data_IF_648952223494
#
_entry.id   IF_648952223494
#
_cell.length_a   1.000
_cell.length_b   1.000
_cell.length_c   1.000
_cell.angle_alpha   90.00
_cell.angle_beta   90.00
_cell.angle_gamma   90.00
#
_symmetry.space_group_name_H-M   'P 1'
#
loop_
_entity.id
_entity.type
_entity.pdbx_description
1 polymer ?
#
# COMPACT_ATOMS: atom_id res chain seq x y z
N UNK A 1 -15.56 19.56 27.45
CA UNK A 1 -15.72 19.29 25.63
C UNK A 1 -14.23 18.82 25.45
N UNK A 2 -14.53 17.62 24.16
CA UNK A 2 -13.59 16.37 24.22
C UNK A 2 -12.96 17.58 22.97
N UNK A 3 -11.56 17.75 22.71
CA UNK A 3 -11.65 18.24 21.67
C UNK A 3 -10.89 17.03 20.71
N UNK A 4 -12.15 16.33 19.46
CA UNK A 4 -11.68 15.58 18.80
C UNK A 4 -10.59 15.85 17.85
N UNK A 5 -9.36 15.10 18.06
CA UNK A 5 -8.19 15.24 17.97
C UNK A 5 -8.16 15.18 16.27
N UNK A 6 -7.97 16.17 15.29
CA UNK A 6 -8.22 16.57 14.27
C UNK A 6 -7.20 14.87 13.68
N UNK A 7 -7.86 14.17 12.75
CA UNK A 7 -6.83 12.85 12.34
C UNK A 7 -6.61 13.79 10.69
N UNK A 8 -4.72 13.28 11.43
CA UNK A 8 -4.01 14.07 10.08
C UNK A 8 -3.61 12.74 8.80
N UNK A 9 -3.18 13.28 7.81
CA UNK A 9 -2.71 12.50 6.28
C UNK A 9 -2.08 11.19 6.82
N UNK A 10 -0.98 11.34 7.59
CA UNK A 10 0.07 10.18 8.37
C UNK A 10 -0.83 9.23 9.07
N UNK A 11 -1.51 9.93 9.93
CA UNK A 11 -2.22 8.79 10.51
C UNK A 11 -3.16 7.96 10.03
N UNK A 12 -4.24 8.73 8.86
CA UNK A 12 -4.54 7.61 8.34
C UNK A 12 -3.60 6.74 7.35
N UNK A 13 -2.30 7.14 6.82
CA UNK A 13 -1.74 6.41 5.80
C UNK A 13 -1.29 5.41 7.16
N UNK A 14 -0.79 5.42 7.92
CA UNK A 14 -0.27 4.44 8.81
C UNK A 14 -1.66 3.49 9.16
N UNK A 15 -2.68 3.36 9.32
CA UNK A 15 -3.63 2.57 9.46
C UNK A 15 -4.05 2.02 7.75
N UNK A 16 -3.96 2.72 6.62
CA UNK A 16 -3.95 2.28 5.61
C UNK A 16 -3.01 0.85 5.31
N UNK A 17 -1.34 1.10 5.76
CA UNK A 17 -0.59 0.17 5.41
C UNK A 17 -0.35 -0.98 5.99
N UNK A 18 -1.12 -0.82 7.50
CA UNK A 18 -1.71 -1.88 8.29
C UNK A 18 -2.32 -2.96 7.90
N UNK A 19 -3.87 -2.25 7.11
CA UNK A 19 -4.84 -2.95 6.08
C UNK A 19 -4.28 -3.47 4.85
N UNK A 20 -2.97 -2.83 4.27
CA UNK A 20 -2.45 -3.30 2.89
C UNK A 20 -1.66 -4.55 3.36
N UNK A 21 -0.76 -4.38 4.59
CA UNK A 21 -0.26 -5.50 4.94
C UNK A 21 -1.46 -6.77 5.45
N UNK A 22 -2.19 -6.46 6.07
CA UNK A 22 -3.16 -7.40 6.48
C UNK A 22 -4.13 -8.36 4.99
N UNK A 23 -4.39 -7.35 3.58
CA UNK A 23 -4.48 -7.93 2.58
C UNK A 23 -3.73 -8.77 2.10
N UNK A 24 -2.59 -8.60 1.54
CA UNK A 24 -1.30 -9.26 1.06
C UNK A 24 -0.88 -10.57 1.67
N UNK A 25 -1.58 -10.45 3.07
CA UNK A 25 -0.82 -11.49 4.45
C UNK A 25 -1.94 -12.84 3.73
N UNK A 26 -3.43 -12.16 3.54
CA UNK A 26 -4.26 -13.03 3.35
C UNK A 26 -4.01 -13.14 2.00
N UNK A 27 -3.58 -12.53 1.23
CA UNK A 27 -3.77 -12.87 -0.39
C UNK A 27 -2.60 -13.89 -0.81
N UNK A 28 -1.27 -13.60 0.15
CA UNK A 28 -0.08 -14.46 0.15
C UNK A 28 -0.77 -15.55 0.78
N UNK A 29 -0.87 -16.15 1.80
CA UNK A 29 -1.88 -17.42 2.32
C UNK A 29 -2.32 -18.08 1.35
N UNK A 30 -3.03 -17.25 0.56
CA UNK A 30 -4.56 -18.12 -0.31
C UNK A 30 -3.40 -18.46 -1.69
N UNK A 31 -2.63 -17.68 -2.17
CA UNK A 31 -1.67 -18.16 -3.10
C UNK A 31 -0.51 -18.91 -2.85
N UNK A 32 -0.09 -19.02 -1.74
CA UNK A 32 0.63 -20.08 -1.21
C UNK A 32 1.10 -20.75 -1.75
N UNK A 33 0.72 -22.29 -1.97
CA UNK A 33 0.69 -23.50 -2.79
C UNK A 33 0.98 -23.46 -4.23
N UNK A 34 0.07 -22.22 -4.99
CA UNK A 34 -0.20 -22.10 -6.36
C UNK A 34 0.20 -21.35 -7.06
N UNK A 35 1.08 -20.13 -6.79
CA UNK A 35 1.75 -19.15 -7.15
C UNK A 35 3.02 -18.48 -6.94
N UNK A 36 3.77 -18.07 -7.44
CA UNK A 36 4.99 -17.71 -7.23
C UNK A 36 4.90 -15.97 -7.03
N UNK A 37 3.31 -15.31 -6.86
CA UNK A 37 3.08 -13.87 -6.02
C UNK A 37 2.90 -14.44 -4.86
N UNK A 38 2.75 -15.38 -3.94
CA UNK A 38 2.77 -15.62 -3.12
C UNK A 38 3.84 -15.22 -1.98
N UNK A 39 4.96 -15.16 -2.96
CA UNK A 39 6.16 -14.71 -2.37
C UNK A 39 6.24 -13.08 -2.58
N UNK A 40 6.03 -12.36 -3.41
CA UNK A 40 6.25 -11.19 -3.49
C UNK A 40 4.70 -9.91 -2.93
N UNK A 41 3.59 -10.88 -2.21
CA UNK A 41 2.55 -10.53 -1.33
C UNK A 41 3.17 -10.46 0.29
N UNK A 42 3.75 -11.53 0.64
CA UNK A 42 4.70 -11.74 1.65
C UNK A 42 5.77 -10.51 2.09
N UNK A 43 6.57 -10.27 0.74
CA UNK A 43 7.44 -8.99 0.56
C UNK A 43 6.71 -7.87 0.90
N UNK A 44 5.86 -7.43 0.10
CA UNK A 44 4.57 -6.75 0.44
C UNK A 44 4.43 -6.58 1.76
N UNK A 45 3.82 -7.26 2.47
CA UNK A 45 3.26 -7.35 3.68
C UNK A 45 4.63 -6.42 4.80
N UNK A 46 5.80 -7.14 4.71
CA UNK A 46 7.21 -6.93 5.66
C UNK A 46 7.58 -5.62 4.96
N UNK A 47 7.29 -5.07 3.72
CA UNK A 47 7.45 -3.86 3.36
C UNK A 47 6.53 -2.43 4.26
N UNK A 48 5.28 -3.27 4.27
CA UNK A 48 4.11 -1.95 4.56
C UNK A 48 4.61 -2.19 6.41
N UNK A 49 4.59 -3.23 6.71
CA UNK A 49 5.19 -3.64 8.47
C UNK A 49 6.02 -2.15 8.92
N UNK A 50 7.27 -2.47 8.03
CA UNK A 50 8.58 -1.41 7.73
C UNK A 50 8.82 -0.13 7.37
N UNK A 51 7.70 0.42 6.61
CA UNK A 51 7.08 1.45 6.26
C UNK A 51 6.15 2.24 7.39
N UNK A 52 4.86 1.30 8.42
CA UNK A 52 3.93 1.58 9.07
C UNK A 52 4.97 2.10 10.07
N UNK A 53 5.84 1.35 10.73
CA UNK A 53 6.94 1.54 12.06
C UNK A 53 7.54 2.67 11.71
N UNK A 54 8.52 3.01 10.63
CA UNK A 54 8.87 4.00 10.38
C UNK A 54 7.98 5.44 10.27
N UNK A 55 6.82 5.62 10.33
CA UNK A 55 6.16 6.65 9.58
C UNK A 55 5.51 7.03 11.37
N UNK A 56 5.32 5.93 12.30
CA UNK A 56 4.91 5.58 13.41
C UNK A 56 5.50 6.12 14.53
N UNK A 57 6.90 6.36 13.90
CA UNK A 57 8.25 6.43 14.81
C UNK A 57 8.19 8.22 14.56
N UNK A 58 7.81 8.82 13.44
CA UNK A 58 7.86 10.07 12.76
C UNK A 58 6.84 10.91 12.90
N UNK A 59 5.62 9.71 13.28
CA UNK A 59 4.17 10.97 13.74
C UNK A 59 4.52 12.19 14.78
N UNK A 60 5.59 11.91 15.44
CA UNK A 60 5.98 13.53 16.48
C UNK A 60 6.71 14.29 15.80
N UNK A 61 7.77 14.05 14.67
CA UNK A 61 8.71 15.21 14.43
C UNK A 61 8.18 14.99 12.44
N UNK A 62 7.37 16.14 12.33
CA UNK A 62 6.62 16.26 10.74
C UNK A 62 8.33 16.29 9.65
N UNK A 63 9.35 17.02 10.17
CA UNK A 63 10.90 17.10 9.47
C UNK A 63 11.28 16.02 9.04
N UNK A 64 10.97 14.71 9.62
CA UNK A 64 11.36 13.58 9.58
C UNK A 64 10.62 12.55 8.50
N UNK A 65 9.51 13.16 8.03
CA UNK A 65 8.32 12.51 7.20
C UNK A 65 8.55 11.99 6.00
N UNK A 66 9.72 13.19 4.94
CA UNK A 66 9.48 12.94 4.00
C UNK A 66 10.01 11.40 3.08
N UNK A 67 11.06 10.69 3.71
CA UNK A 67 10.96 9.48 3.52
C UNK A 67 10.28 8.74 3.61
N UNK A 68 9.53 8.00 5.08
CA UNK A 68 8.21 7.40 4.99
C UNK A 68 7.48 7.64 4.25
N UNK A 69 7.34 8.69 3.81
CA UNK A 69 6.19 8.92 2.74
C UNK A 69 5.94 8.57 1.34
N UNK A 70 7.36 8.93 0.91
CA UNK A 70 7.92 8.61 -0.24
C UNK A 70 8.24 7.12 -0.53
N UNK A 71 8.68 6.44 0.46
CA UNK A 71 8.63 5.06 0.57
C UNK A 71 7.19 4.15 0.13
N UNK A 72 5.91 4.89 1.32
CA UNK A 72 4.43 4.20 0.72
C UNK A 72 3.90 4.78 0.16
N UNK A 73 4.16 5.63 -0.94
CA UNK A 73 3.85 6.02 -2.07
C UNK A 73 4.76 4.87 -3.08
N UNK A 74 5.57 4.24 -3.19
CA UNK A 74 6.70 3.68 -3.61
C UNK A 74 6.29 2.16 -3.69
N UNK A 75 6.15 1.95 -2.19
CA UNK A 75 5.23 0.16 -2.22
C UNK A 75 4.08 0.09 -2.67
N UNK A 76 3.15 1.23 -2.56
CA UNK A 76 1.93 1.09 -3.13
C UNK A 76 1.29 1.28 -4.70
N UNK A 77 2.78 1.89 -5.03
CA UNK A 77 2.82 1.84 -6.28
C UNK A 77 3.14 0.06 -7.33
N UNK A 78 4.32 -0.30 -6.52
CA UNK A 78 4.37 -1.83 -6.72
C UNK A 78 3.21 -2.46 -6.68
N UNK A 79 2.72 -1.85 -5.20
CA UNK A 79 1.40 -3.11 -4.98
C UNK A 79 0.55 -3.06 -6.14
N UNK A 80 -0.14 -1.80 -6.45
CA UNK A 80 -0.78 -1.62 -7.84
C UNK A 80 -0.40 -2.04 -8.84
N UNK A 81 1.05 -2.33 -9.26
CA UNK A 81 1.53 -2.78 -10.75
C UNK A 81 2.01 -4.54 -10.50
N UNK A 82 2.05 -4.96 -9.20
CA UNK A 82 1.58 -6.71 -9.32
C UNK A 82 0.22 -6.69 -9.18
N UNK A 83 -0.80 -6.36 -9.26
CA UNK A 83 -2.18 -6.90 -9.43
C UNK A 83 -2.13 -6.68 -11.20
N UNK A 84 -1.70 -5.26 -11.61
CA UNK A 84 -2.18 -4.67 -12.94
C UNK A 84 -1.39 -5.48 -13.88
N UNK A 85 0.06 -5.57 -13.60
CA UNK A 85 0.77 -6.00 -15.11
C UNK A 85 0.01 -7.40 -15.09
N UNK A 86 0.26 -8.55 -14.31
CA UNK A 86 -0.70 -9.91 -14.52
C UNK A 86 -1.87 -9.49 -15.50
N UNK A 87 -2.42 -8.98 -15.15
CA UNK A 87 -3.81 -8.97 -16.00
C UNK A 87 -3.97 -8.00 -17.22
N UNK A 88 -2.79 -7.24 -17.32
CA UNK A 88 -2.18 -7.04 -19.00
C UNK A 88 -1.75 -7.87 -19.47
N UNK A 89 -1.02 -8.74 -19.00
CA UNK A 89 -0.50 -9.81 -19.78
C UNK A 89 -1.28 -11.01 -20.08
N UNK A 90 -2.28 -11.07 -19.37
CA UNK A 90 -3.15 -12.51 -19.21
C UNK A 90 -3.63 -11.65 -20.68
N UNK A 91 -4.88 -10.61 -20.63
CA UNK A 91 -5.51 -10.04 -21.80
C UNK A 91 -4.94 -10.02 -23.11
N UNK A 92 -3.81 -9.16 -23.00
CA UNK A 92 -2.95 -9.39 -24.56
C UNK A 92 -2.36 -10.62 -24.99
N UNK A 93 -2.38 -12.27 -24.08
CA UNK A 93 -2.62 -13.33 -24.25
C UNK A 93 -3.80 -14.19 -24.69
N UNK A 94 -4.70 -13.55 -24.66
CA UNK A 94 -5.68 -13.68 -25.23
C UNK A 94 -7.25 -14.68 -23.54
N UNK A 95 -6.43 -15.07 -22.53
CA UNK A 95 -6.45 -15.40 -21.13
C UNK A 95 -7.58 -14.82 -20.72
N UNK A 96 -8.31 -15.49 -20.33
CA UNK A 96 -9.57 -14.54 -19.17
C UNK A 96 -8.67 -14.52 -17.97
N UNK A 97 -9.72 -12.97 -17.28
CA UNK A 97 -8.87 -12.49 -16.32
C UNK A 97 -9.73 -12.77 -14.84
N UNK A 98 -8.95 -14.12 -14.31
CA UNK A 98 -9.69 -14.87 -13.30
C UNK A 98 -9.37 -13.90 -12.22
N UNK A 99 -7.94 -13.00 -12.24
CA UNK A 99 -7.90 -12.26 -10.98
C UNK A 99 -8.29 -11.29 -10.34
N UNK A 100 -9.33 -10.57 -11.40
CA UNK A 100 -9.23 -9.32 -11.63
C UNK A 100 -11.32 -9.77 -10.95
N UNK A 101 -11.44 -10.35 -10.69
CA UNK A 101 -13.19 -11.34 -9.79
C UNK A 101 -12.80 -11.33 -8.37
N UNK A 102 -11.42 -11.71 -8.22
CA UNK A 102 -10.81 -12.26 -6.68
C UNK A 102 -10.98 -10.86 -5.54
N UNK A 103 -11.92 -10.74 -4.43
CA UNK A 103 -12.34 -9.68 -3.89
C UNK A 103 -11.29 -9.54 -2.88
N UNK A 104 -10.48 -10.58 -3.14
CA UNK A 104 -8.63 -10.14 -2.04
C UNK A 104 -8.09 -9.45 -2.66
N UNK A 105 -7.45 -9.62 -4.23
CA UNK A 105 -6.94 -8.86 -4.89
C UNK A 105 -7.41 -7.53 -5.49
N UNK A 106 -8.60 -7.70 -5.57
CA UNK A 106 -9.26 -6.23 -5.78
C UNK A 106 -9.25 -5.35 -4.68
N UNK A 107 -9.18 -5.92 -3.45
CA UNK A 107 -9.10 -5.16 -2.26
C UNK A 107 -7.29 -4.62 -1.91
N UNK A 108 -6.75 -5.34 -2.36
CA UNK A 108 -5.01 -5.21 -2.42
C UNK A 108 -4.56 -3.49 -3.12
N UNK A 109 -5.35 -3.73 -4.45
CA UNK A 109 -5.28 -2.87 -5.61
C UNK A 109 -5.83 -1.42 -5.14
N UNK A 110 -7.48 -1.86 -4.35
CA UNK A 110 -7.87 -0.04 -3.77
C UNK A 110 -6.79 0.32 -3.08
N UNK A 111 -6.60 -0.54 -1.71
CA UNK A 111 -5.41 -0.09 -0.56
C UNK A 111 -4.14 0.54 -1.21
N UNK A 112 -3.11 0.12 -2.03
CA UNK A 112 -2.58 0.51 -2.66
C UNK A 112 -2.51 1.58 -3.64
N UNK A 113 -3.75 1.70 -4.02
CA UNK A 113 -3.85 3.04 -5.05
C UNK A 113 -4.07 4.66 -4.03
N UNK A 114 -5.30 3.54 -3.15
CA UNK A 114 -5.71 5.07 -2.06
C UNK A 114 -3.93 5.44 -0.87
N UNK A 115 -2.73 4.52 -0.71
CA UNK A 115 -1.79 4.61 -0.08
C UNK A 115 -1.06 5.54 -1.04
N UNK A 116 -0.94 5.28 -2.61
CA UNK A 116 -0.23 6.43 -3.25
C UNK A 116 -0.93 7.46 -2.98
N UNK A 117 -1.99 7.94 -3.21
CA UNK A 117 -2.48 9.13 -3.62
C UNK A 117 -2.40 10.04 -2.16
N UNK A 118 -2.81 9.33 -0.82
CA UNK A 118 -2.65 10.26 0.65
C UNK A 118 -0.87 10.06 0.71
N UNK A 119 0.22 9.56 0.81
CA UNK A 119 1.19 9.47 0.44
C UNK A 119 1.73 10.37 -0.18
N UNK A 120 1.47 10.77 -1.60
CA UNK A 120 2.07 12.21 -2.28
C UNK A 120 1.38 12.99 -1.79
N UNK A 121 0.06 12.70 -1.13
CA UNK A 121 -0.41 14.06 -1.23
C UNK A 121 -0.04 15.05 0.24
N UNK A 122 0.39 13.79 1.20
CA UNK A 122 0.68 14.42 2.36
C UNK A 122 2.39 14.72 2.45
N UNK A 123 2.94 14.01 1.29
CA UNK A 123 4.33 14.53 0.72
C UNK A 123 4.98 15.81 0.19
N UNK A 124 3.24 15.99 -0.44
CA UNK A 124 3.83 17.54 -1.36
C UNK A 124 3.50 18.37 0.05
N UNK A 125 2.70 18.43 1.18
CA UNK A 125 2.42 19.22 2.02
C UNK A 125 3.82 19.39 2.94
N UNK A 126 4.56 18.58 3.16
CA UNK A 126 6.14 18.59 3.65
C UNK A 126 6.88 19.28 3.05
N UNK A 127 7.20 19.24 1.96
CA UNK A 127 7.95 19.48 0.82
C UNK A 127 7.95 21.08 0.80
N UNK A 128 9.30 22.09 1.11
CA UNK A 128 8.99 23.84 1.14
C UNK A 128 8.35 23.59 -0.66
N UNK A 129 7.51 24.53 -0.70
CA UNK A 129 6.89 25.16 -2.24
C UNK A 129 8.20 26.00 -2.31
N UNK A 130 8.73 25.56 -3.60
CA UNK A 130 9.49 26.23 -4.13
C UNK A 130 9.13 27.72 -5.05
#
# INVERSE_FOLDING_TARGET
MNRLRAITAPQILLVLLVVSAAVHAVHAVRLWDDSRLAIIDAVLVVVDLVIAGMLARTLRTPAAQPVPLLSAAVAGAIGVATFLLPSVLALAAGRPLGGLFDGWAFAALLVDAIVVRIAIFALKRTLPTG
#
